data_IF_092621490778
#
_entry.id   IF_092621490778
#
_cell.length_a   1.000
_cell.length_b   1.000
_cell.length_c   1.000
_cell.angle_alpha   90.00
_cell.angle_beta   90.00
_cell.angle_gamma   90.00
#
_symmetry.space_group_name_H-M   'P 1'
#
loop_
_entity.id
_entity.type
_entity.pdbx_description
1 polymer ?
#
# COMPACT_ATOMS: atom_id res chain seq x y z
N UNK A 1 18.01 -3.75 -4.31
CA UNK A 1 16.84 -3.76 -3.40
C UNK A 1 16.77 -4.14 -2.22
N UNK A 2 16.93 -5.72 -1.76
CA UNK A 2 16.84 -5.89 -0.01
C UNK A 2 17.87 -5.58 0.69
N UNK A 3 18.71 -4.43 0.13
CA UNK A 3 20.01 -4.19 1.17
C UNK A 3 19.58 -2.92 1.19
N UNK A 4 18.40 -1.88 0.35
CA UNK A 4 18.04 -0.80 0.72
C UNK A 4 16.46 -0.90 1.83
N UNK A 5 15.74 -2.05 1.29
CA UNK A 5 14.70 -2.29 1.98
C UNK A 5 15.01 -2.31 3.69
N UNK A 6 16.69 -3.11 3.48
CA UNK A 6 16.82 -3.03 5.26
C UNK A 6 17.69 -2.42 5.56
N UNK A 7 18.12 -0.71 5.40
CA UNK A 7 18.83 0.01 5.48
C UNK A 7 17.08 0.86 6.14
N UNK A 8 16.58 1.37 4.90
CA UNK A 8 15.16 1.91 5.58
C UNK A 8 14.27 1.66 5.84
N UNK A 9 13.75 0.62 5.81
CA UNK A 9 12.66 -0.44 6.33
C UNK A 9 12.80 -1.89 7.01
N UNK A 10 13.94 -1.74 8.44
CA UNK A 10 14.48 -2.53 8.74
C UNK A 10 14.00 -3.77 9.47
N UNK A 11 12.63 -3.10 10.69
CA UNK A 11 11.38 -3.51 11.04
C UNK A 11 10.47 -4.52 10.24
N UNK A 12 10.72 -4.28 8.89
CA UNK A 12 9.51 -4.72 7.76
C UNK A 12 10.41 -5.59 7.34
N UNK A 13 12.18 -5.42 6.79
CA UNK A 13 12.66 -6.43 6.65
C UNK A 13 12.86 -7.64 7.19
N UNK A 14 13.17 -7.42 8.64
CA UNK A 14 13.33 -8.49 9.46
C UNK A 14 12.07 -9.73 9.58
N UNK A 15 10.99 -8.82 9.48
CA UNK A 15 9.54 -9.34 9.57
C UNK A 15 9.38 -10.44 8.25
N UNK A 16 10.04 -9.73 7.10
CA UNK A 16 9.99 -10.46 6.01
C UNK A 16 11.19 -12.21 5.81
N UNK A 17 12.23 -11.33 6.31
CA UNK A 17 12.91 -12.80 6.68
C UNK A 17 12.26 -13.81 7.34
N UNK A 18 12.00 -13.36 8.43
CA UNK A 18 11.46 -14.67 9.56
C UNK A 18 10.51 -15.43 8.81
N UNK A 19 9.49 -14.23 7.47
CA UNK A 19 8.82 -15.43 6.77
C UNK A 19 9.37 -15.95 5.39
N UNK A 20 10.36 -15.61 5.40
CA UNK A 20 11.38 -16.76 4.28
C UNK A 20 11.46 -17.97 4.77
N UNK A 21 12.37 -17.81 5.81
CA UNK A 21 12.33 -18.82 6.80
C UNK A 21 11.50 -20.24 6.65
N UNK A 22 10.42 -19.86 6.90
CA UNK A 22 9.00 -20.40 7.07
C UNK A 22 8.64 -21.47 5.77
N UNK A 23 9.16 -20.77 4.59
CA UNK A 23 8.16 -21.32 2.71
C UNK A 23 8.99 -23.07 3.13
N UNK A 24 8.00 -23.70 2.85
CA UNK A 24 7.91 -24.98 2.78
C UNK A 24 7.98 -25.83 4.05
N UNK A 25 7.85 -25.32 5.83
CA UNK A 25 7.70 -25.87 6.86
C UNK A 25 6.22 -26.06 7.24
N UNK A 26 6.06 -27.09 7.62
CA UNK A 26 4.54 -27.23 8.90
C UNK A 26 4.33 -25.99 9.37
N UNK A 27 3.19 -25.39 9.46
CA UNK A 27 2.31 -24.24 9.95
C UNK A 27 3.00 -23.27 9.40
N UNK A 28 3.16 -23.15 8.62
CA UNK A 28 3.81 -22.26 7.54
C UNK A 28 2.61 -20.51 7.36
N UNK A 29 1.58 -21.16 7.21
CA UNK A 29 0.23 -20.07 6.68
C UNK A 29 0.28 -19.63 8.61
N UNK A 30 -0.16 -20.17 9.25
CA UNK A 30 -0.80 -19.94 11.18
C UNK A 30 0.37 -19.05 11.25
N UNK A 31 1.96 -18.89 11.07
CA UNK A 31 3.10 -18.46 11.47
C UNK A 31 2.87 -16.95 10.51
N UNK A 32 2.76 -16.90 9.63
CA UNK A 32 2.55 -15.96 8.39
C UNK A 32 1.58 -14.87 9.09
N UNK A 33 0.37 -15.48 8.98
CA UNK A 33 -0.97 -14.58 9.68
C UNK A 33 -0.20 -13.83 11.07
N UNK A 34 0.38 -14.65 12.22
CA UNK A 34 0.71 -14.03 13.28
C UNK A 34 1.71 -13.04 13.28
N UNK A 35 2.90 -13.21 12.17
CA UNK A 35 3.77 -12.21 11.32
C UNK A 35 2.95 -11.39 11.41
N UNK A 36 2.03 -11.06 10.34
CA UNK A 36 1.49 -10.30 9.27
C UNK A 36 0.96 -9.44 10.35
N UNK A 37 0.22 -10.14 11.38
CA UNK A 37 -0.95 -9.57 12.50
C UNK A 37 0.59 -8.47 13.42
N UNK A 38 1.51 -8.93 13.73
CA UNK A 38 2.29 -8.25 14.56
C UNK A 38 2.88 -6.56 13.93
N UNK A 39 3.14 -6.69 12.21
CA UNK A 39 3.83 -6.10 11.31
C UNK A 39 2.79 -4.81 11.41
N UNK A 40 3.57 -3.59 11.80
CA UNK A 40 3.10 -2.19 11.75
C UNK A 40 2.74 -2.22 10.14
N UNK A 41 1.45 -1.46 10.06
CA UNK A 41 1.21 -1.06 8.51
C UNK A 41 2.32 0.04 7.98
N UNK A 42 2.80 0.02 6.87
CA UNK A 42 4.02 0.89 6.65
C UNK A 42 3.91 1.33 4.92
N UNK A 43 4.09 2.88 4.62
CA UNK A 43 3.70 3.15 3.11
C UNK A 43 4.71 2.77 2.45
N UNK A 44 4.95 1.77 1.53
CA UNK A 44 6.02 1.83 1.21
C UNK A 44 7.12 2.71 0.00
N UNK A 45 6.37 3.98 -0.82
CA UNK A 45 6.70 4.92 -1.08
C UNK A 45 7.48 5.96 -0.31
N UNK A 46 6.72 5.76 0.66
CA UNK A 46 7.26 6.80 2.01
C UNK A 46 8.64 6.23 2.81
N UNK A 47 8.43 5.04 3.44
CA UNK A 47 9.31 4.48 3.81
C UNK A 47 10.28 3.89 3.09
N UNK A 48 10.34 3.44 2.16
CA UNK A 48 11.75 2.72 1.37
C UNK A 48 11.91 3.73 0.20
N UNK A 49 10.95 4.48 -0.42
CA UNK A 49 11.52 4.59 -1.94
C UNK A 49 12.23 6.80 -1.71
N UNK A 50 11.17 7.32 -0.66
CA UNK A 50 11.37 8.89 -0.46
C UNK A 50 12.87 8.71 -0.19
N UNK A 51 13.71 7.59 1.16
CA UNK A 51 14.75 7.95 1.95
C UNK A 51 15.45 7.36 0.31
N UNK A 52 15.34 6.63 -0.43
CA UNK A 52 16.49 5.66 -1.18
C UNK A 52 16.43 6.92 -2.75
N UNK A 53 15.99 7.99 -2.64
CA UNK A 53 15.72 8.45 -3.70
C UNK A 53 16.40 10.37 -3.23
N UNK A 54 16.55 9.97 -1.75
CA UNK A 54 17.65 11.28 -1.39
C UNK A 54 19.43 10.72 -1.09
N UNK A 55 19.21 9.73 -1.25
CA UNK A 55 20.58 9.26 -1.25
C UNK A 55 21.63 10.05 -2.54
N UNK A 56 23.09 10.11 -2.41
CA UNK A 56 23.71 10.69 -3.20
C UNK A 56 23.99 10.21 -4.49
N UNK A 57 23.81 8.99 -4.52
CA UNK A 57 23.92 8.27 -5.27
C UNK A 57 22.72 6.96 -5.77
N UNK A 58 21.60 7.91 -5.78
CA UNK A 58 20.29 7.25 -5.51
C UNK A 58 20.05 6.29 -7.16
N UNK A 59 19.74 4.51 -6.78
CA UNK A 59 19.64 3.68 -7.77
C UNK A 59 18.48 4.01 -8.28
N UNK A 60 17.44 4.71 -7.64
CA UNK A 60 15.94 4.83 -8.57
C UNK A 60 16.20 5.47 -9.74
N UNK A 61 15.61 4.38 -10.62
CA UNK A 61 15.14 5.03 -12.28
C UNK A 61 14.09 5.14 -12.33
N UNK A 62 13.24 6.28 -13.46
CA UNK A 62 11.82 6.21 -13.53
C UNK A 62 11.83 5.97 -14.92
N UNK A 63 11.12 5.38 -15.40
CA UNK A 63 11.03 5.24 -17.29
C UNK A 63 9.48 5.45 -17.37
N UNK A 64 9.33 6.30 -18.72
CA UNK A 64 7.98 7.23 -19.02
C UNK A 64 7.26 5.51 -19.82
N UNK A 65 5.92 5.43 -19.27
CA UNK A 65 4.87 4.42 -19.96
C UNK A 65 3.92 5.38 -20.50
N UNK A 66 4.48 5.45 -22.03
CA UNK A 66 3.91 6.08 -23.12
C UNK A 66 2.42 5.16 -23.57
N UNK A 67 1.35 6.04 -24.59
CA UNK A 67 0.54 5.66 -24.86
C UNK A 67 -0.56 4.53 -24.22
N UNK A 68 -0.67 5.22 -22.64
CA UNK A 68 -1.55 4.30 -21.75
C UNK A 68 -2.51 5.52 -20.61
N UNK A 69 -3.51 5.53 -20.54
CA UNK A 69 -4.03 5.73 -19.86
C UNK A 69 -4.47 5.11 -18.42
N UNK A 70 -3.71 5.60 -17.47
CA UNK A 70 -3.73 5.02 -16.06
C UNK A 70 -4.42 6.02 -14.72
N UNK A 71 -5.52 5.11 -14.08
CA UNK A 71 -5.88 5.94 -13.00
C UNK A 71 -5.74 4.91 -11.46
N UNK A 72 -5.51 5.29 -10.02
CA UNK A 72 -5.57 4.19 -9.13
C UNK A 72 -7.39 4.36 -8.60
N UNK A 73 -8.10 4.37 -9.39
CA UNK A 73 -9.66 4.70 -9.06
C UNK A 73 -10.07 4.95 -7.92
N UNK A 74 -9.12 5.87 -6.98
CA UNK A 74 -8.98 6.02 -5.71
C UNK A 74 -10.17 7.27 -4.82
N UNK A 75 -11.05 7.12 -5.84
CA UNK A 75 -12.62 8.25 -5.07
C UNK A 75 -13.44 7.62 -7.03
N UNK A 76 -14.31 7.85 -6.53
CA UNK A 76 -15.87 8.13 -6.87
C UNK A 76 -15.50 8.94 -8.49
N UNK A 77 -14.90 10.19 -8.27
CA UNK A 77 -14.86 10.80 -9.38
C UNK A 77 -14.07 10.97 -10.50
N UNK A 78 -12.76 9.59 -9.93
CA UNK A 78 -11.43 9.28 -10.96
C UNK A 78 -12.35 8.02 -11.90
N UNK A 79 -12.94 7.40 -11.02
CA UNK A 79 -13.83 6.22 -11.65
C UNK A 79 -14.50 6.79 -12.51
N UNK A 80 -15.61 7.53 -12.32
CA UNK A 80 -16.29 8.37 -13.55
C UNK A 80 -15.56 8.88 -14.80
N UNK A 81 -14.74 9.79 -14.72
CA UNK A 81 -13.51 10.53 -15.67
C UNK A 81 -12.88 8.93 -16.39
N UNK A 82 -12.35 8.12 -15.90
CA UNK A 82 -11.70 7.59 -16.40
C UNK A 82 -12.55 6.11 -17.19
N UNK A 83 -14.21 6.19 -16.68
CA UNK A 83 -15.09 5.81 -17.71
C UNK A 83 -15.59 6.14 -18.64
N UNK A 84 -15.70 7.74 -18.59
CA UNK A 84 -15.91 8.59 -19.75
C UNK A 84 -14.87 8.93 -20.39
N UNK A 85 -13.14 8.60 -20.41
CA UNK A 85 -11.98 8.79 -21.16
C UNK A 85 -12.44 7.63 -22.44
N UNK A 86 -13.00 6.49 -21.22
CA UNK A 86 -13.21 4.54 -22.35
C UNK A 86 -15.27 5.14 -22.96
N UNK A 87 -15.44 5.84 -22.79
CA UNK A 87 -16.81 6.03 -23.38
C UNK A 87 -17.89 5.15 -22.79
N UNK A 88 -17.78 4.74 -21.73
CA UNK A 88 -18.20 3.85 -20.82
C UNK A 88 -18.67 4.33 -19.97
N UNK A 89 -19.13 5.70 -19.94
CA UNK A 89 -19.84 6.64 -18.49
C UNK A 89 -21.44 6.03 -18.42
N UNK A 90 -22.13 5.98 -19.96
CA UNK A 90 -23.34 5.29 -19.65
C UNK A 90 -23.95 3.90 -18.86
N UNK A 91 -22.75 3.31 -18.28
CA UNK A 91 -22.75 2.22 -17.69
C UNK A 91 -22.86 2.18 -16.21
N UNK A 92 -22.67 3.43 -15.58
CA UNK A 92 -22.71 4.11 -13.90
C UNK A 92 -23.87 3.69 -13.55
N UNK A 93 -24.43 2.96 -12.69
CA UNK A 93 -25.68 3.13 -12.23
C UNK A 93 -25.75 4.55 -11.40
N UNK A 94 -27.30 4.72 -11.34
CA UNK A 94 -27.76 6.31 -10.82
C UNK A 94 -27.40 5.82 -9.25
N UNK A 95 -26.68 6.50 -8.82
CA UNK A 95 -25.87 6.84 -7.48
C UNK A 95 -27.20 7.13 -6.35
N UNK A 96 -27.42 5.65 -5.52
CA UNK A 96 -27.78 6.15 -4.15
C UNK A 96 -27.09 6.74 -3.35
N UNK A 97 -27.05 7.45 -2.70
CA UNK A 97 -26.82 8.78 -1.52
C UNK A 97 -26.72 7.76 -0.62
N UNK A 98 -25.87 7.12 0.00
CA UNK A 98 -25.33 6.54 0.60
C UNK A 98 -24.20 7.23 1.60
N UNK A 99 -24.16 8.25 2.70
CA UNK A 99 -23.18 8.88 3.33
C UNK A 99 -22.51 7.51 3.62
N UNK A 100 -21.43 7.49 3.25
CA UNK A 100 -20.34 6.40 3.95
C UNK A 100 -19.45 7.62 5.24
N UNK A 101 -19.48 6.97 6.36
CA UNK A 101 -18.69 7.35 7.00
C UNK A 101 -17.42 8.14 7.32
N UNK A 102 -17.65 9.02 7.33
CA UNK A 102 -16.22 9.48 7.76
C UNK A 102 -15.11 9.07 8.72
N UNK A 103 -13.55 8.58 8.01
CA UNK A 103 -12.17 8.06 8.47
C UNK A 103 -12.25 8.18 10.07
N UNK A 104 -12.85 6.88 11.01
CA UNK A 104 -12.54 7.31 12.14
C UNK A 104 -11.16 8.14 12.87
N UNK A 105 -11.16 9.02 13.39
CA UNK A 105 -9.80 9.52 14.03
C UNK A 105 -9.29 8.75 14.88
N UNK A 106 -7.71 8.29 14.77
CA UNK A 106 -6.86 7.52 15.55
C UNK A 106 -6.59 8.31 16.85
N UNK A 107 -7.40 8.52 17.77
CA UNK A 107 -7.24 8.68 19.04
C UNK A 107 -8.12 9.04 19.78
N UNK A 108 -8.98 7.63 20.58
CA UNK A 108 -9.85 8.39 21.52
C UNK A 108 -9.65 6.72 22.06
N UNK A 109 -8.34 6.16 23.31
CA UNK A 109 -8.44 5.48 24.39
C UNK A 109 -7.67 6.03 25.30
N UNK A 110 -7.98 6.90 26.04
CA UNK A 110 -7.37 7.18 27.23
C UNK A 110 -8.72 7.16 28.41
N UNK A 111 -7.88 6.04 28.92
CA UNK A 111 -7.99 5.56 30.30
C UNK A 111 -9.09 5.78 31.35
N UNK A 112 -9.77 5.38 31.93
CA UNK A 112 -10.35 5.77 33.45
C UNK A 112 -10.94 3.73 33.44
N UNK A 113 -10.92 2.96 34.33
CA UNK A 113 -10.41 3.01 35.52
C UNK A 113 -10.22 1.95 36.30
#
# INVERSE_FOLDING_TARGET
>A
MLELDRQSAPRLYGAFERISDLVGQWGERNTIAEIYRQIEAVNFSRAVLEPVSRLEESPLLVLPVRGVTWSDWGSEQRIVKSLGEFGLAACLPEGDEKEFPANGDPHSDSVAG
#
